data_IF_915956318098
#
_entry.id   IF_915956318098
#
_cell.length_a   1.000
_cell.length_b   1.000
_cell.length_c   1.000
_cell.angle_alpha   90.00
_cell.angle_beta   90.00
_cell.angle_gamma   90.00
#
_symmetry.space_group_name_H-M   'P 1'
#
loop_
_entity.id
_entity.type
_entity.pdbx_description
1 polymer ?
#
# COMPACT_ATOMS: atom_id res chain seq x y z
N UNK A 1 -16.98 15.81 14.40
CA UNK A 1 -15.73 15.98 13.29
C UNK A 1 -15.12 17.83 13.21
N UNK A 2 -13.95 18.50 13.22
CA UNK A 2 -14.33 19.37 12.54
C UNK A 2 -14.58 19.52 10.98
N UNK A 3 -15.05 20.57 10.72
CA UNK A 3 -16.05 20.77 9.33
C UNK A 3 -14.83 20.69 8.04
N UNK A 4 -13.48 21.09 8.11
CA UNK A 4 -12.33 20.57 7.91
C UNK A 4 -11.63 19.77 7.66
N UNK A 5 -12.05 18.65 8.39
CA UNK A 5 -11.34 17.57 8.49
C UNK A 5 -11.77 16.21 7.31
N UNK A 6 -13.10 16.63 6.94
CA UNK A 6 -13.82 15.46 5.75
C UNK A 6 -12.72 15.95 4.65
N UNK A 7 -13.06 17.31 4.24
CA UNK A 7 -12.75 17.80 2.99
C UNK A 7 -11.08 17.61 2.94
N UNK A 8 -10.12 17.49 4.21
CA UNK A 8 -8.80 17.09 4.01
C UNK A 8 -9.10 15.56 3.78
N UNK A 9 -9.63 14.70 4.66
CA UNK A 9 -9.54 13.54 4.33
C UNK A 9 -10.17 12.71 2.63
N UNK A 10 -11.28 13.42 2.27
CA UNK A 10 -11.92 13.74 1.16
C UNK A 10 -10.98 14.26 -0.24
N UNK A 11 -9.89 14.74 -0.06
CA UNK A 11 -8.66 15.60 -0.98
C UNK A 11 -7.90 14.33 -0.89
N UNK A 12 -7.35 13.83 0.40
CA UNK A 12 -6.11 12.78 0.34
C UNK A 12 -6.43 11.48 -0.16
N UNK A 13 -7.79 11.01 -0.20
CA UNK A 13 -8.18 9.70 -0.48
C UNK A 13 -8.10 9.86 -1.86
N UNK A 14 -8.64 11.11 -2.77
CA UNK A 14 -8.57 11.69 -4.05
C UNK A 14 -7.30 11.59 -5.03
N UNK A 15 -6.31 11.50 -3.97
CA UNK A 15 -4.98 11.30 -4.45
C UNK A 15 -4.69 9.80 -4.54
N UNK A 16 -4.32 9.49 -3.26
CA UNK A 16 -4.16 8.06 -3.10
C UNK A 16 -4.97 7.31 -3.97
N UNK A 17 -6.14 7.26 -4.20
CA UNK A 17 -6.71 6.18 -4.53
C UNK A 17 -6.28 5.55 -5.99
N UNK A 18 -6.47 6.82 -7.17
CA UNK A 18 -5.68 6.61 -8.43
C UNK A 18 -4.45 5.91 -8.85
N UNK A 19 -3.98 6.75 -7.76
CA UNK A 19 -2.33 6.81 -7.99
C UNK A 19 -1.54 5.66 -7.03
N UNK A 20 -2.24 4.83 -6.33
CA UNK A 20 -1.84 3.84 -5.25
C UNK A 20 -2.43 2.93 -4.75
N UNK A 21 -3.72 2.74 -4.90
CA UNK A 21 -4.54 2.02 -4.10
C UNK A 21 -5.18 1.13 -5.32
N UNK A 22 -5.74 1.79 -6.56
CA UNK A 22 -5.85 1.27 -7.96
C UNK A 22 -4.39 0.82 -8.57
N UNK A 23 -3.53 2.01 -8.26
CA UNK A 23 -2.24 2.08 -9.30
C UNK A 23 -1.63 0.81 -9.31
N UNK A 24 -1.64 -0.49 -8.07
CA UNK A 24 -0.84 -1.23 -8.25
C UNK A 24 -1.46 -2.19 -8.96
N UNK A 25 -2.79 -2.25 -9.02
CA UNK A 25 -3.59 -2.90 -10.03
C UNK A 25 -3.27 -2.69 -11.47
N UNK A 26 -3.15 -1.37 -11.63
CA UNK A 26 -2.93 -0.47 -12.75
C UNK A 26 -1.60 -1.10 -13.49
N UNK A 27 -0.89 -1.46 -12.59
CA UNK A 27 0.54 -1.69 -13.13
C UNK A 27 0.57 -3.08 -13.02
N UNK A 28 -0.11 -4.19 -12.20
CA UNK A 28 0.26 -5.79 -11.94
C UNK A 28 -0.79 -5.99 -13.33
N UNK A 29 -2.21 -5.64 -13.74
CA UNK A 29 -3.13 -5.87 -14.95
C UNK A 29 -2.34 -5.37 -16.56
N UNK A 30 -1.47 -4.12 -16.77
CA UNK A 30 -1.34 -3.76 -17.65
C UNK A 30 -0.89 -4.44 -18.66
N UNK A 31 -1.59 -4.60 -20.07
CA UNK A 31 -1.25 -5.33 -20.94
C UNK A 31 -0.26 -4.54 -22.21
N UNK A 32 -0.02 -3.37 -21.76
CA UNK A 32 1.55 -2.67 -22.43
C UNK A 32 2.28 -2.07 -21.96
N UNK A 33 3.57 -2.19 -21.97
CA UNK A 33 4.31 -1.69 -21.36
C UNK A 33 4.65 -0.24 -21.04
N UNK A 34 4.15 0.55 -21.80
CA UNK A 34 3.75 2.40 -21.73
C UNK A 34 2.59 2.46 -20.78
N UNK A 35 1.95 1.66 -20.39
CA UNK A 35 0.83 1.83 -19.57
C UNK A 35 1.06 0.70 -18.20
N UNK A 36 2.19 0.14 -17.89
CA UNK A 36 2.85 -0.09 -16.62
C UNK A 36 3.72 0.23 -16.71
N UNK A 37 4.32 1.13 -17.08
CA UNK A 37 4.88 2.65 -16.59
C UNK A 37 4.92 3.58 -16.10
N UNK A 38 3.65 4.17 -16.96
CA UNK A 38 2.67 5.35 -16.22
C UNK A 38 2.02 4.74 -14.84
N UNK A 39 1.55 3.63 -14.88
CA UNK A 39 1.02 3.18 -13.51
C UNK A 39 1.87 3.38 -12.18
N UNK A 40 3.19 2.54 -12.90
CA UNK A 40 4.09 2.22 -11.72
C UNK A 40 4.67 3.05 -11.51
N UNK A 41 5.10 4.50 -12.36
CA UNK A 41 5.70 5.82 -12.07
C UNK A 41 4.47 6.42 -10.90
N UNK A 42 3.49 6.30 -11.33
CA UNK A 42 2.26 7.10 -10.16
C UNK A 42 1.88 6.76 -9.32
N UNK A 43 2.51 5.01 -9.05
CA UNK A 43 2.50 4.50 -7.47
C UNK A 43 4.15 4.91 -6.76
N UNK A 44 4.81 4.79 -7.61
CA UNK A 44 6.23 5.43 -6.38
C UNK A 44 6.07 6.67 -6.68
N UNK A 45 5.71 7.57 -7.06
CA UNK A 45 5.28 8.88 -6.58
C UNK A 45 4.41 9.64 -5.89
N UNK A 46 3.47 8.43 -5.32
CA UNK A 46 2.59 9.01 -4.30
C UNK A 46 3.61 8.16 -3.06
N UNK A 47 3.88 7.27 -3.34
CA UNK A 47 4.71 6.73 -2.46
C UNK A 47 5.80 7.52 -1.42
N UNK A 48 6.62 8.09 -2.58
CA UNK A 48 7.46 9.53 -2.11
C UNK A 48 6.83 10.46 -1.59
N UNK A 49 5.54 10.72 -2.07
CA UNK A 49 4.74 12.28 -1.30
C UNK A 49 4.58 11.72 0.28
N UNK A 50 4.04 10.39 -0.07
CA UNK A 50 3.66 9.77 1.59
C UNK A 50 4.55 9.76 2.47
N UNK A 51 5.75 9.41 2.48
CA UNK A 51 7.18 9.22 2.78
C UNK A 51 7.55 10.76 3.31
N UNK A 52 7.78 11.74 2.43
CA UNK A 52 7.91 13.00 2.98
C UNK A 52 6.24 13.21 3.71
N UNK A 53 5.31 13.47 3.24
CA UNK A 53 4.19 13.94 4.73
C UNK A 53 4.31 13.05 6.02
N UNK A 54 4.83 12.21 5.90
CA UNK A 54 4.84 11.46 7.25
C UNK A 54 6.42 11.91 7.82
N UNK A 55 7.45 12.97 7.10
CA UNK A 55 8.14 13.55 7.41
C UNK A 55 8.13 13.88 8.39
N UNK A 56 7.59 14.93 8.79
CA UNK A 56 7.63 15.82 10.13
C UNK A 56 7.35 15.67 11.60
N UNK A 57 6.81 14.21 11.70
CA UNK A 57 6.78 13.64 12.43
C UNK A 57 5.13 13.28 13.31
N UNK A 58 4.34 13.45 11.74
CA UNK A 58 3.42 13.40 12.19
C UNK A 58 2.80 11.18 12.48
N UNK A 59 1.97 11.07 13.31
CA UNK A 59 1.89 9.75 13.81
C UNK A 59 0.83 9.30 12.45
N UNK A 60 0.28 9.98 11.85
CA UNK A 60 -0.73 9.42 10.81
C UNK A 60 -0.86 10.35 9.57
N UNK A 61 -1.67 9.91 8.49
CA UNK A 61 -2.34 11.30 7.63
C UNK A 61 -2.68 12.32 7.86
N UNK A 62 -3.93 12.66 9.11
CA UNK A 62 -3.56 13.89 9.65
C UNK A 62 -3.47 13.80 11.08
N UNK A 63 -2.48 14.78 11.48
CA UNK A 63 -1.87 14.59 13.03
C UNK A 63 -1.57 13.38 13.24
N UNK A 64 -2.34 13.48 14.75
CA UNK A 64 -2.73 12.72 15.90
C UNK A 64 -3.90 11.74 15.40
N UNK A 65 -4.52 11.54 14.48
CA UNK A 65 -5.78 11.00 14.11
C UNK A 65 -5.75 9.98 13.23
N UNK A 66 -6.08 8.73 13.80
CA UNK A 66 -6.39 7.92 12.83
C UNK A 66 -7.43 7.82 12.09
N UNK A 67 -7.77 7.68 10.83
CA UNK A 67 -9.11 8.29 10.10
C UNK A 67 -9.02 6.74 9.01
N UNK A 68 -10.34 7.02 8.05
CA UNK A 68 -10.34 6.84 6.96
C UNK A 68 -9.40 6.55 5.93
N UNK A 69 -8.63 8.12 5.89
CA UNK A 69 -7.73 7.74 4.99
C UNK A 69 -6.61 7.14 5.14
N UNK A 70 -6.15 6.51 6.47
CA UNK A 70 -5.16 5.51 7.33
C UNK A 70 -5.79 4.14 6.74
N UNK A 71 -6.98 4.05 7.06
CA UNK A 71 -7.53 2.47 7.12
C UNK A 71 -6.86 2.43 5.36
N UNK A 72 -7.75 3.37 4.23
CA UNK A 72 -7.60 2.60 2.59
C UNK A 72 -6.46 2.86 2.57
N UNK A 73 -5.12 3.58 3.07
CA UNK A 73 -3.68 3.92 3.01
C UNK A 73 -3.24 2.31 3.20
N UNK A 74 -3.41 1.80 4.88
CA UNK A 74 -2.56 0.66 5.64
C UNK A 74 -3.38 -0.87 4.54
N UNK A 75 -4.87 -0.57 4.21
CA UNK A 75 -5.28 -1.91 3.47
C UNK A 75 -4.35 -2.11 1.92
N UNK A 76 -3.53 -1.36 1.43
CA UNK A 76 -2.20 -1.36 0.48
C UNK A 76 -0.96 -1.44 0.78
N UNK A 77 -0.77 -0.88 1.51
CA UNK A 77 0.84 -0.84 2.43
C UNK A 77 1.16 -2.40 2.67
N UNK A 78 0.07 -2.71 3.96
CA UNK A 78 0.24 -4.17 4.24
C UNK A 78 0.35 -5.35 3.40
N UNK A 79 -0.35 -5.13 2.09
CA UNK A 79 -0.08 -6.19 0.79
C UNK A 79 1.13 -6.00 -0.11
N UNK A 80 1.67 -4.75 -0.28
CA UNK A 80 2.58 -4.32 -1.01
C UNK A 80 3.56 -5.37 -0.99
N UNK A 81 4.69 -5.39 -0.03
CA UNK A 81 5.61 -6.25 -0.29
C UNK A 81 5.27 -7.82 -0.30
N UNK A 82 4.35 -8.31 0.43
CA UNK A 82 3.74 -9.44 0.30
C UNK A 82 3.28 -10.17 -1.29
N UNK A 83 2.78 -9.14 -2.09
CA UNK A 83 2.25 -9.43 -3.33
C UNK A 83 2.46 -8.64 -4.20
N UNK A 84 2.52 -7.19 -4.10
CA UNK A 84 2.07 -6.14 -5.25
C UNK A 84 3.79 -5.76 -5.71
N UNK A 85 4.65 -5.73 -4.96
CA UNK A 85 6.20 -6.12 -5.17
C UNK A 85 6.53 -6.62 -6.17
N UNK A 86 6.56 -8.30 -5.96
CA UNK A 86 6.80 -9.40 -6.65
C UNK A 86 5.30 -9.48 -7.97
N UNK A 87 4.49 -9.88 -7.35
CA UNK A 87 2.95 -9.97 -8.67
C UNK A 87 2.97 -9.07 -9.60
N UNK A 88 2.84 -7.80 -9.15
CA UNK A 88 2.38 -6.86 -9.71
C UNK A 88 3.73 -6.00 -10.30
N UNK A 89 4.52 -6.11 -10.31
CA UNK A 89 5.87 -5.79 -11.14
C UNK A 89 6.20 -4.46 -10.06
N UNK A 90 5.52 -4.10 -8.94
CA UNK A 90 5.66 -3.15 -8.32
C UNK A 90 7.40 -2.93 -7.18
N UNK A 91 8.31 -3.16 -8.31
CA UNK A 91 9.46 -3.34 -8.01
C UNK A 91 10.67 -2.31 -7.06
N UNK A 92 10.15 -0.87 -7.64
CA UNK A 92 11.65 -0.20 -7.21
C UNK A 92 11.99 -0.33 -5.81
N UNK A 93 11.56 -0.24 -4.92
CA UNK A 93 11.38 -0.78 -3.74
C UNK A 93 10.46 -1.16 -2.61
N UNK A 94 10.36 -1.85 -1.39
CA UNK A 94 9.80 -2.45 -0.87
C UNK A 94 9.44 -1.23 0.47
N UNK A 95 7.97 -1.35 1.18
CA UNK A 95 7.69 -0.62 1.70
C UNK A 95 8.56 -0.21 2.79
N UNK A 96 9.64 -2.11 3.38
CA UNK A 96 10.25 -2.24 4.36
C UNK A 96 11.36 -1.73 4.39
N UNK A 97 11.62 -0.64 2.94
CA UNK A 97 13.25 -0.07 2.63
C UNK A 97 12.62 1.30 2.55
N UNK A 98 11.19 2.07 2.96
CA UNK A 98 11.14 3.02 3.16
C UNK A 98 10.97 3.76 4.68
N UNK A 99 11.54 4.58 5.28
CA UNK A 99 11.52 4.51 6.84
C UNK A 99 10.38 4.51 7.80
N UNK A 100 9.64 6.05 6.92
CA UNK A 100 8.97 6.47 7.43
C UNK A 100 7.32 5.81 7.67
N UNK A 101 7.49 5.27 6.09
CA UNK A 101 6.31 4.38 5.81
C UNK A 101 6.30 3.14 6.30
N UNK A 102 7.26 2.66 6.34
CA UNK A 102 7.40 1.36 7.57
C UNK A 102 7.41 1.54 8.75
N UNK A 103 7.84 2.41 9.79
CA UNK A 103 7.20 2.95 10.92
C UNK A 103 6.28 3.38 11.05
N UNK A 104 5.30 4.14 9.89
CA UNK A 104 3.75 4.00 9.62
C UNK A 104 2.99 2.99 9.83
N UNK A 105 3.44 1.81 8.83
CA UNK A 105 2.75 0.73 8.78
C UNK A 105 3.09 -0.49 10.58
N UNK A 106 3.60 -0.21 10.82
CA UNK A 106 3.83 -0.72 12.32
C UNK A 106 3.13 -0.36 13.33
N UNK A 107 2.98 1.03 13.18
CA UNK A 107 1.73 1.98 14.22
C UNK A 107 0.54 1.68 14.05
N UNK A 108 0.06 1.30 12.95
CA UNK A 108 -1.16 0.95 12.39
C UNK A 108 -1.20 -0.16 12.84
N UNK A 109 -0.55 -1.29 12.70
CA UNK A 109 -0.58 -2.87 13.24
C UNK A 109 -0.51 -2.81 14.31
N UNK A 110 0.21 -1.70 15.22
CA UNK A 110 0.22 -1.75 16.82
C UNK A 110 -1.00 -1.37 17.59
N UNK A 111 -2.16 -1.02 16.60
CA UNK A 111 -3.70 -0.21 17.04
C UNK A 111 -4.36 -1.63 17.41
N UNK A 112 -4.93 -1.68 18.58
CA UNK A 112 -5.73 -2.98 19.37
C UNK A 112 -6.87 -3.04 18.04
N UNK A 113 -6.66 -4.85 17.83
CA UNK A 113 -7.47 -5.60 16.50
C UNK A 113 -7.21 -5.41 15.35
N UNK A 114 -6.23 -4.49 14.83
CA UNK A 114 -5.75 -4.36 13.79
C UNK A 114 -4.88 -5.23 12.94
N UNK A 115 -3.57 -6.08 13.91
CA UNK A 115 -3.19 -7.04 13.37
C UNK A 115 -3.69 -8.22 13.36
N UNK A 116 -4.94 -8.69 14.09
CA UNK A 116 -5.56 -9.81 13.86
C UNK A 116 -6.56 -9.87 12.52
N UNK A 117 -6.54 -8.75 12.22
CA UNK A 117 -7.45 -8.56 10.84
C UNK A 117 -6.66 -8.69 9.39
N UNK A 118 -5.29 -9.13 9.66
CA UNK A 118 -4.35 -8.73 8.59
C UNK A 118 -3.65 -11.07 8.53
N UNK A 119 -4.10 -11.25 7.97
CA UNK A 119 -3.62 -12.85 6.83
C UNK A 119 -3.15 -13.00 5.78
N UNK A 120 -1.54 -13.55 6.36
CA UNK A 120 -0.47 -13.43 5.43
C UNK A 120 -0.73 -14.57 4.38
N UNK A 121 -1.28 -15.20 4.42
CA UNK A 121 -1.29 -16.57 4.22
C UNK A 121 -2.79 -17.12 2.89
N UNK A 122 -3.01 -15.83 3.39
CA UNK A 122 -4.99 -15.55 2.96
C UNK A 122 -4.56 -14.42 1.99
N UNK A 123 -3.36 -13.56 2.19
CA UNK A 123 -3.57 -12.16 0.90
C UNK A 123 -2.59 -12.90 0.30
N UNK A 124 -1.56 -14.03 0.63
CA UNK A 124 -0.42 -14.46 -0.63
C UNK A 124 -1.03 -15.01 -1.38
N UNK A 125 -1.67 -16.50 -0.83
CA UNK A 125 -2.47 -17.34 -1.80
C UNK A 125 -3.84 -16.11 -2.78
N UNK A 126 -4.50 -15.28 -1.91
CA UNK A 126 -5.86 -14.88 -3.00
C UNK A 126 -5.00 -14.16 -3.87
N UNK A 127 -3.56 -13.49 -4.05
CA UNK A 127 -3.08 -12.59 -4.93
C UNK A 127 -2.05 -13.73 -6.31
N UNK A 128 -1.66 -14.83 -5.27
CA UNK A 128 -0.93 -15.60 -6.75
C UNK A 128 -1.70 -16.53 -7.16
N UNK A 129 -2.92 -16.72 -6.54
CA UNK A 129 -3.93 -17.65 -7.74
C UNK A 129 -4.46 -17.34 -8.71
N UNK A 130 -4.09 -15.65 -9.24
CA UNK A 130 -4.81 -15.03 -10.67
C UNK A 130 -3.74 -15.48 -11.34
N UNK A 131 -4.73 -16.15 -12.24
CA UNK A 131 -3.96 -17.54 -13.30
C UNK A 131 -3.39 -16.50 -14.49
N UNK A 132 -3.61 -15.19 -14.95
CA UNK A 132 -3.51 -14.49 -15.62
C UNK A 132 -1.96 -13.84 -15.56
N UNK A 133 -1.52 -13.92 -14.21
CA UNK A 133 -0.40 -13.22 -13.43
C UNK A 133 0.80 -14.14 -12.93
N UNK A 134 0.05 -15.59 -12.95
CA UNK A 134 0.94 -16.79 -12.06
C UNK A 134 0.48 -17.92 -12.69
N UNK A 135 0.61 -18.14 -13.66
CA UNK A 135 0.00 -19.50 -14.19
C UNK A 135 0.12 -20.83 -13.27
N UNK A 136 1.59 -20.53 -13.08
CA UNK A 136 2.00 -22.15 -12.03
C UNK A 136 0.98 -22.09 -10.71
N UNK A 137 0.51 -20.93 -9.90
CA UNK A 137 -0.15 -20.80 -8.46
C UNK A 137 1.41 -20.95 -7.92
N UNK A 138 2.19 -20.81 -8.18
CA UNK A 138 3.09 -21.10 -7.06
C UNK A 138 3.23 -19.80 -6.40
N UNK A 139 3.21 -20.32 -4.62
CA UNK A 139 3.04 -18.98 -3.83
C UNK A 139 3.92 -18.57 -3.16
N UNK A 140 5.38 -17.56 -3.10
CA UNK A 140 6.61 -17.64 -2.76
C UNK A 140 6.41 -17.78 -1.10
N UNK A 141 7.27 -18.52 -0.85
CA UNK A 141 7.95 -18.33 0.35
C UNK A 141 7.78 -17.37 1.52
N UNK A 142 9.13 -15.97 1.31
CA UNK A 142 8.68 -14.79 1.51
C UNK A 142 8.02 -13.99 1.36
N UNK A 143 8.54 -12.79 1.70
CA UNK A 143 9.01 -11.83 2.96
C UNK A 143 8.16 -12.57 3.77
N UNK A 144 8.67 -12.56 5.46
CA UNK A 144 8.03 -12.42 6.45
C UNK A 144 7.13 -10.67 6.45
N UNK A 145 6.15 -11.06 7.37
CA UNK A 145 5.76 -8.97 7.71
C UNK A 145 6.70 -8.64 8.84
N UNK A 146 7.03 -7.18 8.31
CA UNK A 146 7.83 -6.66 9.75
C UNK A 146 7.11 -6.47 11.10
N UNK A 147 7.79 -6.59 11.63
CA UNK A 147 7.49 -7.38 13.26
C UNK A 147 7.26 -5.96 13.83
#
# INVERSE_FOLDING_TARGET
MPPNLRETIEALNERIYPSLNNGVYRAGFATTQEAYEDAFAGVFAMLDELEERLGDGRKFLIDERFTEADVRLFVTLVRFDLAYYGLFKCNLRRIADDSKLSAYLARVLDIPGIRETVNIDHIKRGHYSIKTLNPTGIVPVGPEMPS
#
